data_IF_504684722226
#
_entry.id   IF_504684722226
#
_cell.length_a   1.000
_cell.length_b   1.000
_cell.length_c   1.000
_cell.angle_alpha   90.00
_cell.angle_beta   90.00
_cell.angle_gamma   90.00
#
_symmetry.space_group_name_H-M   'P 1'
#
loop_
_entity.id
_entity.type
_entity.pdbx_description
1 polymer ?
#
# COMPACT_ATOMS: atom_id res chain seq x y z
N UNK A 1 14.92 -16.82 -10.67
CA UNK A 1 14.65 -16.89 -9.67
C UNK A 1 14.19 -18.59 -9.34
N UNK A 2 14.72 -19.00 -8.71
CA UNK A 2 13.63 -20.78 -7.99
C UNK A 2 12.19 -20.35 -8.04
N UNK A 3 11.51 -21.75 -8.13
CA UNK A 3 9.77 -21.47 -7.95
C UNK A 3 9.18 -21.69 -6.64
N UNK A 4 10.05 -21.43 -5.72
CA UNK A 4 9.57 -20.84 -4.24
C UNK A 4 10.06 -19.59 -4.02
N UNK A 5 11.26 -19.07 -4.29
CA UNK A 5 11.42 -17.33 -4.78
C UNK A 5 10.09 -17.18 -5.25
N UNK A 6 9.73 -17.50 -6.61
CA UNK A 6 9.09 -16.70 -7.25
C UNK A 6 7.34 -16.87 -6.53
N UNK A 7 7.19 -17.83 -5.66
CA UNK A 7 6.03 -18.00 -4.82
C UNK A 7 5.90 -16.69 -3.75
N UNK A 8 7.09 -16.75 -3.42
CA UNK A 8 7.35 -15.78 -2.01
C UNK A 8 7.37 -14.38 -2.54
N UNK A 9 7.49 -14.37 -4.02
CA UNK A 9 7.19 -12.83 -4.29
C UNK A 9 5.96 -12.57 -5.12
N UNK A 10 5.02 -13.28 -5.07
CA UNK A 10 3.89 -13.19 -5.38
C UNK A 10 3.21 -12.84 -4.31
N UNK A 11 3.28 -13.50 -3.32
CA UNK A 11 2.94 -13.42 -1.79
C UNK A 11 3.17 -11.78 -1.40
N UNK A 12 4.40 -11.32 -1.39
CA UNK A 12 4.54 -10.06 -0.93
C UNK A 12 4.23 -9.12 -2.06
N UNK A 13 3.92 -9.58 -3.20
CA UNK A 13 3.26 -8.40 -3.86
C UNK A 13 2.00 -8.09 -3.85
N UNK A 14 0.76 -9.50 -3.51
CA UNK A 14 -0.13 -9.21 -3.04
C UNK A 14 -0.19 -8.93 -1.71
N UNK A 15 0.61 -9.03 -0.79
CA UNK A 15 0.46 -8.28 0.76
C UNK A 15 0.62 -6.43 0.25
N UNK A 16 1.69 -6.74 -0.37
CA UNK A 16 1.74 -4.60 -0.69
C UNK A 16 0.27 -4.52 -1.26
N UNK A 17 0.34 -4.97 -2.06
CA UNK A 17 -1.42 -4.03 -2.55
C UNK A 17 -2.50 -4.51 -1.65
N UNK A 18 -2.33 -5.45 -0.93
CA UNK A 18 -3.53 -5.07 0.20
C UNK A 18 -3.04 -3.95 0.95
N UNK A 19 -2.14 -3.95 1.50
CA UNK A 19 -1.56 -3.06 2.52
C UNK A 19 -1.94 -1.37 1.77
N UNK A 20 -1.86 -1.00 0.98
CA UNK A 20 -1.90 -0.02 -0.06
C UNK A 20 -3.49 -0.08 -0.13
N UNK A 21 -4.85 -0.73 -0.59
CA UNK A 21 -5.55 -0.63 -0.49
C UNK A 21 -5.90 -0.25 0.84
N UNK A 22 -5.83 -1.09 2.01
CA UNK A 22 -6.12 -0.83 3.28
C UNK A 22 -6.12 1.06 3.99
N UNK A 23 -4.48 1.15 3.45
CA UNK A 23 -4.49 2.49 4.00
C UNK A 23 -5.04 3.04 2.93
N UNK A 24 -5.61 3.11 1.88
CA UNK A 24 -6.29 4.00 0.70
C UNK A 24 -7.75 4.37 1.50
N UNK A 25 -8.68 3.18 1.71
CA UNK A 25 -9.99 2.66 2.72
C UNK A 25 -9.46 3.68 3.35
N UNK A 26 -8.74 3.68 4.96
CA UNK A 26 -8.79 4.22 6.19
C UNK A 26 -8.78 6.17 5.65
N UNK A 27 -8.12 6.63 4.67
CA UNK A 27 -7.54 7.72 4.58
C UNK A 27 -9.48 8.02 3.88
N UNK A 28 -9.69 7.72 3.29
CA UNK A 28 -11.28 7.74 2.84
C UNK A 28 -12.37 8.33 3.79
N UNK A 29 -12.40 7.12 4.80
CA UNK A 29 -13.09 6.66 6.07
C UNK A 29 -12.77 8.18 6.74
N UNK A 30 -11.19 8.83 6.95
CA UNK A 30 -11.21 9.97 7.58
C UNK A 30 -11.68 11.26 6.98
N UNK A 31 -11.78 11.38 5.97
CA UNK A 31 -11.73 12.42 4.69
C UNK A 31 -13.29 12.55 5.26
N UNK A 32 -14.32 11.50 5.63
CA UNK A 32 -15.78 11.53 5.73
C UNK A 32 -15.83 12.11 7.01
N UNK A 33 -14.93 11.54 7.97
CA UNK A 33 -15.17 12.33 9.66
C UNK A 33 -14.68 14.57 9.85
N UNK A 34 -14.34 14.75 8.55
CA UNK A 34 -14.40 16.71 8.55
C UNK A 34 -13.81 16.99 10.33
N UNK A 35 -12.05 17.24 9.89
CA UNK A 35 -11.18 17.82 11.33
C UNK A 35 -9.72 18.02 10.25
N UNK A 36 -9.03 19.12 10.84
CA UNK A 36 -7.13 19.11 10.49
C UNK A 36 -6.88 18.02 10.82
N UNK A 37 -7.33 17.28 11.99
CA UNK A 37 -6.16 16.24 12.46
C UNK A 37 -6.38 14.99 11.96
N UNK A 38 -7.84 14.51 11.35
CA UNK A 38 -8.05 13.54 10.20
C UNK A 38 -7.62 13.52 9.06
N UNK A 39 -7.80 14.89 8.35
CA UNK A 39 -7.14 15.25 7.22
C UNK A 39 -5.73 14.96 7.00
N UNK A 40 -5.63 15.73 7.61
CA UNK A 40 -3.79 14.87 8.37
C UNK A 40 -3.49 13.75 8.17
N UNK A 41 -3.80 12.92 9.11
CA UNK A 41 -4.09 11.11 9.02
C UNK A 41 -4.30 10.61 7.57
N UNK A 42 -5.39 11.24 6.70
CA UNK A 42 -5.64 10.51 5.62
C UNK A 42 -4.44 11.04 4.56
N UNK A 43 -3.86 12.42 4.44
CA UNK A 43 -2.96 12.81 3.82
C UNK A 43 -1.62 11.93 4.10
N UNK A 44 -1.55 11.88 5.38
CA UNK A 44 -0.43 10.94 5.51
C UNK A 44 -0.27 9.19 5.24
N UNK A 45 -1.47 8.61 4.79
CA UNK A 45 -2.18 7.42 5.10
C UNK A 45 -2.00 6.96 3.20
N UNK A 46 -2.54 8.03 2.66
CA UNK A 46 -2.22 8.17 1.22
C UNK A 46 -0.75 8.37 1.02
N UNK A 47 0.06 9.40 1.07
CA UNK A 47 1.18 8.92 1.08
C UNK A 47 2.25 7.46 1.29
N UNK A 48 1.71 6.98 2.60
CA UNK A 48 2.07 5.57 2.98
C UNK A 48 1.85 4.68 1.49
N UNK A 49 0.39 4.81 1.31
CA UNK A 49 -0.26 3.76 0.45
C UNK A 49 0.94 3.83 -1.01
N UNK A 50 1.21 4.75 -1.80
CA UNK A 50 1.88 5.42 -2.77
C UNK A 50 3.40 4.66 -2.73
N UNK A 51 3.75 4.84 -1.71
CA UNK A 51 5.14 4.42 -0.83
C UNK A 51 5.34 2.77 -1.56
N UNK A 52 3.98 1.98 -0.34
CA UNK A 52 3.88 0.65 -0.31
C UNK A 52 3.37 0.42 -2.37
N UNK A 53 2.96 0.91 -2.54
CA UNK A 53 2.85 0.56 -4.38
C UNK A 53 3.75 0.93 -5.54
N UNK A 54 4.71 1.95 -4.91
CA UNK A 54 5.74 2.38 -5.75
C UNK A 54 6.84 0.90 -5.45
N UNK A 55 6.58 0.52 -3.99
CA UNK A 55 8.02 -1.01 -4.14
C UNK A 55 7.16 -1.88 -3.95
N UNK A 56 6.51 -1.92 -4.19
CA UNK A 56 5.49 -3.51 -5.14
C UNK A 56 5.90 -3.39 -6.61
N UNK A 57 5.95 -2.27 -7.31
CA UNK A 57 6.13 -1.96 -8.46
C UNK A 57 7.56 -2.45 -8.91
N UNK A 58 8.38 -1.81 -8.14
CA UNK A 58 9.99 -1.97 -8.16
C UNK A 58 10.09 -3.09 -7.80
N UNK A 59 9.72 -4.01 -6.78
CA UNK A 59 9.91 -5.61 -6.63
C UNK A 59 8.97 -6.64 -7.84
N UNK A 60 8.17 -6.13 -8.36
CA UNK A 60 7.75 -7.02 -10.01
C UNK A 60 8.31 -6.47 -11.20
N UNK A 61 9.59 -6.07 -11.03
CA UNK A 61 10.48 -6.08 -11.83
C UNK A 61 11.72 -6.40 -11.80
N UNK A 62 11.73 -7.70 -10.36
CA UNK A 62 13.01 -8.28 -10.56
C UNK A 62 12.85 -9.55 -10.65
N UNK A 63 13.10 -10.54 -11.66
CA UNK A 63 13.60 -11.57 -12.19
C UNK A 63 13.90 -12.90 -11.40
#
# INVERSE_FOLDING_TARGET
MDANARAQLSSILSDLREVSRQMNNAAAQLRDMRGVGTELCADRLEVLADKYDAARRHLSNID
#
